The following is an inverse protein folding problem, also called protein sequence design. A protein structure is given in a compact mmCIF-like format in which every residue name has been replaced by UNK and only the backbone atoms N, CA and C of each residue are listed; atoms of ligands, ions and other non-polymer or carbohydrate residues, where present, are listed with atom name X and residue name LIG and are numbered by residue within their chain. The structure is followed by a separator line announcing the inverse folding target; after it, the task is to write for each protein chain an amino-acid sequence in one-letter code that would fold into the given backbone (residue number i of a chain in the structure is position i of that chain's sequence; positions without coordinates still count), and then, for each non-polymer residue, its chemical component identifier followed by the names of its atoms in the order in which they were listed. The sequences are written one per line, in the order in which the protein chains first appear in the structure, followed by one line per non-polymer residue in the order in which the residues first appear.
data_IF_002728588762
#
_entry.id   IF_002728588762
#
_cell.length_a   1.000
_cell.length_b   1.000
_cell.length_c   1.000
_cell.angle_alpha   90.00
_cell.angle_beta   90.00
_cell.angle_gamma   90.00
#
_symmetry.space_group_name_H-M   'P 1'
#
loop_
_entity.id
_entity.type
_entity.pdbx_description
1 polymer ?
#
# COMPACT_ATOMS: atom_id res chain seq x y z
N UNK A 1 13.67 -3.58 4.34
CA UNK A 1 13.55 -3.61 3.15
C UNK A 1 11.84 -3.09 2.84
N UNK A 2 11.35 -2.18 3.25
CA UNK A 2 10.34 -1.31 2.44
C UNK A 2 10.69 0.22 1.92
N UNK A 3 12.28 0.60 2.12
CA UNK A 3 12.38 1.63 1.44
C UNK A 3 12.85 1.78 0.38
N UNK A 4 12.69 -0.16 -0.98
CA UNK A 4 13.25 0.30 -2.10
C UNK A 4 12.64 0.69 -2.41
N UNK A 5 11.83 1.39 -3.61
CA UNK A 5 10.95 1.70 -4.52
C UNK A 5 10.17 0.67 -4.95
N UNK A 6 8.91 0.76 -5.25
CA UNK A 6 8.28 -0.77 -5.89
C UNK A 6 8.19 -1.65 -4.73
N UNK A 7 8.92 -1.82 -3.25
CA UNK A 7 8.88 -2.99 -2.51
C UNK A 7 7.68 -2.72 -2.01
N UNK A 8 6.72 -3.70 -2.06
CA UNK A 8 4.89 -3.84 -1.41
C UNK A 8 5.50 -4.27 0.06
N UNK A 9 5.18 -2.63 1.11
CA UNK A 9 5.48 -2.37 2.25
C UNK A 9 4.27 -3.48 3.15
N UNK A 10 3.23 -3.96 2.86
CA UNK A 10 2.61 -4.99 3.31
C UNK A 10 2.75 -6.32 3.19
N UNK A 11 3.61 -6.58 1.71
CA UNK A 11 4.23 -7.60 1.08
C UNK A 11 5.63 -8.03 2.06
N UNK A 12 6.23 -7.37 2.22
CA UNK A 12 7.29 -7.87 3.16
C UNK A 12 7.34 -7.66 4.53
N UNK A 13 6.33 -6.96 5.50
CA UNK A 13 5.97 -7.38 6.90
C UNK A 13 4.92 -8.39 6.94
N UNK A 14 4.28 -9.01 5.93
CA UNK A 14 3.46 -10.11 5.78
C UNK A 14 4.48 -11.27 6.31
N UNK A 15 5.62 -11.53 5.42
CA UNK A 15 6.29 -12.48 4.98
C UNK A 15 7.24 -12.46 5.89
N UNK A 16 7.65 -10.93 6.89
CA UNK A 16 8.23 -11.42 8.05
C UNK A 16 7.75 -11.70 8.89
N UNK A 17 6.16 -11.16 9.31
CA UNK A 17 5.43 -11.94 10.22
C UNK A 17 5.02 -13.49 10.29
N UNK A 18 5.38 -13.48 8.76
CA UNK A 18 5.32 -15.58 8.35
C UNK A 18 6.28 -16.57 8.77
N UNK A 19 7.80 -15.33 8.75
CA UNK A 19 9.16 -15.68 8.99
C UNK A 19 8.69 -16.11 10.72
N UNK A 20 8.06 -15.44 11.70
CA UNK A 20 8.36 -15.58 13.02
C UNK A 20 6.36 -16.74 13.21
N UNK A 21 6.04 -17.22 12.68
CA UNK A 21 5.39 -18.38 12.66
C UNK A 21 3.93 -18.02 12.81
N UNK A 22 3.46 -16.70 12.25
CA UNK A 22 1.57 -15.75 12.74
C UNK A 22 1.28 -16.54 11.49
N UNK A 23 0.04 -17.01 11.57
CA UNK A 23 -1.16 -17.44 10.31
C UNK A 23 -1.30 -15.64 9.54
N UNK A 24 -1.21 -16.50 8.08
CA UNK A 24 -1.75 -15.60 7.21
C UNK A 24 -2.72 -14.37 7.50
N UNK A 25 -3.55 -14.57 8.22
CA UNK A 25 -4.48 -13.33 8.51
C UNK A 25 -3.89 -12.70 9.55
N UNK A 26 -3.00 -13.37 10.51
CA UNK A 26 -2.73 -12.63 11.55
C UNK A 26 -1.48 -11.82 11.63
N UNK A 27 -0.77 -12.49 10.18
CA UNK A 27 0.60 -11.26 9.48
C UNK A 27 -0.40 -10.09 8.89
N UNK A 28 -0.93 -10.25 8.13
CA UNK A 28 -1.71 -9.51 7.80
C UNK A 28 -2.52 -8.48 8.84
N UNK A 29 -2.87 -8.42 9.66
CA UNK A 29 -3.38 -7.58 10.44
C UNK A 29 -2.75 -7.11 11.29
N UNK A 30 -1.79 -7.63 11.26
CA UNK A 30 -0.59 -7.12 11.97
C UNK A 30 0.17 -6.05 11.18
N UNK A 31 0.76 -6.46 9.72
CA UNK A 31 0.80 -5.27 8.49
C UNK A 31 0.08 -3.84 8.74
N UNK A 32 -1.34 -4.38 8.56
CA UNK A 32 -2.19 -2.97 8.77
C UNK A 32 -2.11 -2.03 9.83
N UNK A 33 -1.81 -3.12 11.31
CA UNK A 33 -1.89 -2.42 12.18
C UNK A 33 -0.72 -1.11 12.26
N UNK A 34 0.87 -1.93 11.05
CA UNK A 34 1.85 -0.98 11.60
C UNK A 34 1.65 -0.08 10.36
N UNK A 35 0.54 -0.07 9.22
CA UNK A 35 0.60 0.84 8.53
C UNK A 35 -0.37 2.32 8.90
N UNK A 36 -0.84 2.10 9.96
CA UNK A 36 -1.47 3.06 10.71
C UNK A 36 -0.66 4.11 11.21
N UNK A 37 0.21 4.00 12.08
CA UNK A 37 1.40 5.50 12.54
C UNK A 37 1.86 6.07 10.99
N UNK A 38 2.30 5.27 10.43
CA UNK A 38 3.61 5.45 9.40
C UNK A 38 3.12 6.27 8.27
N UNK A 39 1.01 5.69 7.88
CA UNK A 39 0.52 6.94 7.30
C UNK A 39 0.07 8.22 7.77
N UNK A 40 -0.21 7.89 9.46
CA UNK A 40 -1.03 9.40 9.63
C UNK A 40 0.82 10.04 9.94
N UNK A 41 1.63 9.80 10.32
CA UNK A 41 2.83 10.50 10.39
C UNK A 41 2.93 11.14 8.99
N UNK A 42 2.63 10.16 7.94
CA UNK A 42 3.32 11.21 6.26
C UNK A 42 2.32 12.03 5.79
N UNK A 43 0.48 11.43 6.33
CA UNK A 43 -0.19 12.52 6.00
C UNK A 43 0.42 13.99 6.62
N UNK A 44 0.67 13.87 8.52
CA UNK A 44 0.43 15.11 8.97
C UNK A 44 1.67 15.84 8.50
N UNK A 45 2.84 15.45 7.91
CA UNK A 45 3.95 15.72 7.69
C UNK A 45 3.92 16.38 5.88
N UNK A 46 3.06 16.06 5.11
CA UNK A 46 2.74 16.50 4.20
C UNK A 46 1.77 17.64 3.76
N UNK A 47 0.49 17.76 4.98
CA UNK A 47 -0.13 18.90 5.62
C UNK A 47 0.56 19.82 6.03
N UNK A 48 2.11 19.95 7.02
CA UNK A 48 2.48 20.73 7.14
C UNK A 48 3.31 21.68 6.32
N UNK A 49 3.69 20.66 5.24
CA UNK A 49 4.38 21.05 3.97
C UNK A 49 3.50 21.99 2.89
N UNK A 50 2.51 21.54 3.13
CA UNK A 50 1.42 22.27 2.20
C UNK A 50 1.07 23.79 2.56
N UNK A 51 0.31 23.86 3.93
CA UNK A 51 0.63 24.78 4.25
C UNK A 51 1.58 25.75 4.51
N UNK A 52 2.60 25.65 4.43
CA UNK A 52 3.75 26.44 3.81
C UNK A 52 4.03 26.52 2.86
N UNK A 53 3.43 26.73 1.75
CA UNK A 53 3.32 26.64 0.24
C UNK A 53 2.95 27.68 -0.30
N UNK A 54 3.12 28.52 -0.85
CA UNK A 54 2.83 29.74 -2.05
C UNK A 54 1.68 29.46 -2.84
N UNK A 55 1.80 28.31 -2.91
CA UNK A 55 0.37 27.56 -4.10
C UNK A 55 -0.86 27.94 -3.91
N UNK A 56 -1.89 27.90 -4.51
CA UNK A 56 -3.55 27.84 -3.99
C UNK A 56 -3.54 26.32 -4.14
N UNK A 57 -3.68 25.32 -2.98
CA UNK A 57 -3.71 24.02 -2.90
C UNK A 57 -5.15 23.92 -3.24
N UNK A 58 -5.63 23.01 -3.73
CA UNK A 58 -6.84 21.78 -4.09
C UNK A 58 -7.59 22.05 -2.94
N UNK A 59 -7.67 22.26 -2.06
CA UNK A 59 -8.07 21.70 -0.33
C UNK A 59 -9.46 20.46 -0.87
N UNK A 60 -10.66 21.08 -1.88
CA UNK A 60 -11.78 20.53 -2.40
C UNK A 60 -11.41 19.14 -2.86
N UNK A 61 -10.57 19.23 -3.79
CA UNK A 61 -9.60 17.78 -3.92
C UNK A 61 -9.48 16.82 -3.09
N UNK A 62 -8.71 17.23 -2.60
CA UNK A 62 -7.96 16.67 -1.65
C UNK A 62 -8.77 15.75 -0.97
N UNK A 63 -9.97 16.54 -0.42
CA UNK A 63 -10.86 16.28 0.24
C UNK A 63 -11.73 14.86 -0.15
N UNK A 64 -12.32 15.17 -1.62
CA UNK A 64 -12.72 14.40 -2.24
C UNK A 64 -11.76 12.71 -2.44
N UNK A 65 -10.75 13.00 -2.96
CA UNK A 65 -9.74 11.92 -2.97
C UNK A 65 -9.38 10.86 -1.48
N UNK A 66 -9.53 11.98 -0.77
CA UNK A 66 -9.37 10.90 1.17
C UNK A 66 -10.67 10.24 0.74
N UNK A 67 -11.90 11.11 0.82
CA UNK A 67 -12.72 10.09 0.66
C UNK A 67 -12.94 8.85 -0.20
N UNK A 68 -12.45 8.49 -1.74
CA UNK A 68 -12.76 8.00 -2.17
C UNK A 68 -11.15 6.79 -1.77
N UNK A 69 -10.03 7.08 -1.49
CA UNK A 69 -9.43 6.56 -1.15
C UNK A 69 -9.59 6.02 0.31
N UNK A 70 -10.34 6.33 1.28
CA UNK A 70 -10.72 5.39 2.87
C UNK A 70 -11.58 4.67 1.91
N UNK A 71 -12.86 4.86 1.11
CA UNK A 71 -13.51 3.83 0.65
C UNK A 71 -13.17 3.04 -0.01
N UNK A 72 -12.33 2.77 -0.52
CA UNK A 72 -11.43 2.01 -1.79
C UNK A 72 -10.67 0.96 -0.89
N UNK A 73 -9.98 1.87 0.46
CA UNK A 73 -9.49 0.98 1.15
C UNK A 73 -9.90 0.23 1.89
N UNK A 74 -11.11 0.64 2.76
CA UNK A 74 -11.61 -0.79 3.00
C UNK A 74 -12.36 -1.82 2.51
N UNK A 75 -12.89 -1.28 0.74
CA UNK A 75 -13.42 -2.24 -0.07
C UNK A 75 -12.48 -3.16 -0.62
N UNK A 76 -10.81 -2.70 -0.60
CA UNK A 76 -9.79 -3.39 -0.27
C UNK A 76 -9.09 -4.47 0.45
N UNK A 77 -9.46 -4.10 1.54
CA UNK A 77 -9.05 -4.91 2.84
C UNK A 77 -10.04 -5.66 3.04
N UNK A 78 -11.17 -6.24 2.81
CA UNK A 78 -12.25 -7.04 3.08
C UNK A 78 -11.73 -8.05 1.54
N UNK A 79 -11.78 -7.39 0.52
CA UNK A 79 -11.24 -8.39 -0.35
C UNK A 79 -10.25 -9.35 -0.43
N UNK A 80 -9.10 -8.41 0.00
CA UNK A 80 -7.79 -9.02 0.48
C UNK A 80 -7.53 -9.95 1.43
N UNK A 81 -8.38 -9.51 3.00
CA UNK A 81 -8.44 -10.74 4.14
C UNK A 81 -9.07 -12.02 3.20
N UNK A 82 -10.24 -11.88 2.41
CA UNK A 82 -10.91 -13.10 1.74
C UNK A 82 -10.41 -13.58 1.09
N UNK A 83 -9.77 -13.15 -0.05
CA UNK A 83 -8.71 -13.95 -1.21
C UNK A 83 -7.18 -14.54 -0.37
N UNK A 84 -6.41 -14.13 0.68
CA UNK A 84 -5.65 -14.31 1.18
C UNK A 84 -5.83 -15.59 2.21
N UNK A 85 -7.43 -15.57 2.82
CA UNK A 85 -7.79 -16.89 3.09
C UNK A 85 -8.21 -18.62 2.08
N UNK A 86 -8.36 -17.52 1.58
CA UNK A 86 -8.86 -18.47 0.14
C UNK A 86 -7.59 -19.13 -0.73
N UNK A 87 -7.25 -18.34 -1.57
CA UNK A 87 -5.92 -18.38 -2.25
C UNK A 87 -4.37 -18.24 -1.52
N UNK A 88 -4.51 -17.62 -0.72
CA UNK A 88 -3.27 -17.71 -0.35
C UNK A 88 -2.36 -16.04 -0.99
N UNK A 89 -0.93 -15.85 -0.64
CA UNK A 89 -0.06 -14.76 -1.24
C UNK A 89 -0.04 -15.35 -2.61
N UNK A 90 -0.65 -16.52 -3.55
CA UNK A 90 0.26 -16.73 -4.95
C UNK A 90 0.14 -15.95 -5.68
N UNK A 91 -1.68 -15.36 -5.74
CA UNK A 91 -2.49 -14.83 -6.57
C UNK A 91 -1.59 -13.43 -6.51
N UNK A 92 -1.69 -12.53 -5.36
CA UNK A 92 -1.05 -11.66 -5.38
C UNK A 92 0.53 -11.30 -6.20
N UNK A 93 1.88 -12.62 -5.79
CA UNK A 93 2.76 -12.57 -6.43
C UNK A 93 2.87 -13.00 -7.57
N UNK A 94 1.78 -13.21 -8.38
CA UNK A 94 1.74 -13.25 -10.07
C UNK A 94 1.29 -12.09 -10.62
N UNK A 95 0.31 -11.57 -9.82
CA UNK A 95 -0.12 -10.08 -10.53
C UNK A 95 1.22 -9.59 -10.29
N UNK A 96 1.72 -8.95 -9.45
CA UNK A 96 3.41 -8.05 -9.58
C UNK A 96 4.01 -8.69 -10.28
N UNK A 97 4.89 -9.74 -10.34
CA UNK A 97 5.68 -10.78 -11.63
C UNK A 97 4.97 -9.89 -12.54
N UNK A 98 3.37 -10.20 -13.50
CA UNK A 98 3.26 -9.40 -14.35
C UNK A 98 3.32 -7.97 -14.39
N UNK A 99 3.03 -7.36 -13.38
CA UNK A 99 2.96 -6.14 -13.47
C UNK A 99 4.27 -5.71 -13.25
N UNK A 100 5.27 -5.83 -12.91
CA UNK A 100 6.70 -5.84 -13.34
C UNK A 100 7.13 -5.64 -14.57
N UNK A 101 6.76 -6.94 -14.95
CA UNK A 101 6.93 -7.50 -16.59
C UNK A 101 6.27 -6.09 -17.27
N UNK A 102 5.57 -5.64 -17.36
CA UNK A 102 4.84 -4.77 -18.06
C UNK A 102 5.17 -3.20 -17.52
N UNK A 103 5.52 -2.98 -16.53
CA UNK A 103 6.22 -1.64 -16.10
C UNK A 103 7.66 -1.61 -17.02
N UNK A 104 8.33 -2.82 -17.13
CA UNK A 104 9.38 -3.13 -18.00
C UNK A 104 9.14 -3.00 -18.99
N UNK A 105 8.25 -3.52 -19.98
CA UNK A 105 7.98 -3.46 -21.22
C UNK A 105 7.52 -1.33 -21.90
N UNK A 106 7.25 -1.25 -20.84
CA UNK A 106 6.78 0.39 -20.92
C UNK A 106 7.70 1.13 -20.95
N UNK A 107 8.83 1.01 -19.83
CA UNK A 107 9.65 2.10 -19.38
C UNK A 107 11.16 1.86 -19.19
N UNK A 108 11.34 0.36 -19.54
CA UNK A 108 12.80 0.17 -19.28
C UNK A 108 12.75 0.07 -21.23
N UNK A 109 12.29 0.45 -21.95
CA UNK A 109 12.87 1.29 -23.26
C UNK A 109 12.64 2.07 -23.48
N UNK A 110 12.92 3.38 -22.52
CA UNK A 110 12.96 4.83 -22.75
C UNK A 110 14.79 5.22 -22.88
N UNK A 111 14.71 4.75 -24.17
CA UNK A 111 16.38 4.58 -24.25
C UNK A 111 16.59 6.13 -25.49
#
# INVERSE_FOLDING_TARGET
MALIPGSSRAGMTILGARAFGLTRPAAARLSFFMAIPITLAAIVFEVVVMLGSPIDEAWSQMGVAAVLACASAFVTIHFFLRMLQSMGMTVFVVYRVLLGLLLFALFGWSG
#
